data_IF_519570226914
#
_entry.id   IF_519570226914
#
_cell.length_a   1.000
_cell.length_b   1.000
_cell.length_c   1.000
_cell.angle_alpha   90.00
_cell.angle_beta   90.00
_cell.angle_gamma   90.00
#
_symmetry.space_group_name_H-M   'P 1'
#
loop_
_entity.id
_entity.type
_entity.pdbx_description
1 polymer ?
#
# COMPACT_ATOMS: atom_id res chain seq x y z
N UNK A 1 -59.65 37.02 44.56
CA UNK A 1 -58.36 37.38 44.80
C UNK A 1 -57.84 35.92 44.75
N UNK A 2 -56.64 35.91 43.25
CA UNK A 2 -56.26 35.12 42.75
C UNK A 2 -55.24 35.55 41.77
N UNK A 3 -54.02 34.92 42.79
CA UNK A 3 -52.93 34.83 41.87
C UNK A 3 -52.31 34.10 40.75
N UNK A 4 -51.87 34.39 39.77
CA UNK A 4 -51.34 33.47 38.65
C UNK A 4 -50.48 33.24 38.96
N UNK A 5 -49.92 31.69 38.52
CA UNK A 5 -49.13 30.74 38.63
C UNK A 5 -48.17 31.33 37.23
N UNK A 6 -46.94 32.03 37.10
CA UNK A 6 -46.16 31.99 35.88
C UNK A 6 -45.31 30.30 35.91
N UNK A 7 -46.00 29.83 34.65
CA UNK A 7 -45.20 29.16 34.15
C UNK A 7 -43.90 28.97 33.58
N UNK A 8 -42.65 28.87 33.81
CA UNK A 8 -41.22 28.65 33.55
C UNK A 8 -41.04 27.87 32.56
N UNK A 9 -40.94 27.94 31.73
CA UNK A 9 -40.77 27.36 30.33
C UNK A 9 -38.89 26.64 30.18
N UNK A 10 -38.83 25.70 30.73
CA UNK A 10 -37.36 25.19 30.72
C UNK A 10 -36.69 24.84 29.29
N UNK A 11 -36.22 25.44 28.40
CA UNK A 11 -35.84 25.02 27.41
C UNK A 11 -34.20 24.60 27.55
N UNK A 12 -34.30 23.26 27.49
CA UNK A 12 -33.34 22.65 27.37
C UNK A 12 -32.34 22.47 25.95
N UNK A 13 -30.86 23.59 25.85
CA UNK A 13 -30.44 23.69 25.34
C UNK A 13 -30.43 22.35 24.90
N UNK A 14 -30.09 21.51 23.63
CA UNK A 14 -29.37 20.57 23.69
C UNK A 14 -28.25 20.91 22.89
N UNK A 15 -27.04 21.16 23.20
CA UNK A 15 -25.51 21.46 22.58
C UNK A 15 -25.27 20.09 22.35
N UNK A 16 -25.53 20.16 21.52
CA UNK A 16 -24.67 18.36 20.78
C UNK A 16 -23.59 19.02 20.81
N UNK A 17 -22.25 19.01 21.58
CA UNK A 17 -21.05 18.53 21.07
C UNK A 17 -20.59 17.36 20.23
N UNK A 18 -20.72 17.65 19.42
CA UNK A 18 -19.46 17.15 17.92
C UNK A 18 -18.27 17.17 18.41
N UNK A 19 -18.01 16.09 19.54
CA UNK A 19 -16.42 15.79 19.23
C UNK A 19 -16.07 14.92 18.78
N UNK A 20 -15.71 15.68 17.25
CA UNK A 20 -14.49 14.62 16.25
C UNK A 20 -13.76 14.15 16.97
N UNK A 21 -13.68 13.06 17.75
CA UNK A 21 -12.48 12.27 17.98
C UNK A 21 -11.28 12.62 16.66
N UNK A 22 -10.40 13.04 17.14
CA UNK A 22 -9.54 12.88 15.91
C UNK A 22 -8.55 11.88 16.74
N UNK A 23 -8.39 11.36 14.75
CA UNK A 23 -7.79 9.46 14.75
C UNK A 23 -6.60 9.87 15.73
N UNK A 24 -5.60 8.89 15.31
CA UNK A 24 -4.01 8.87 15.33
C UNK A 24 -3.54 9.23 14.43
N UNK A 25 -2.39 10.16 14.45
CA UNK A 25 -1.52 10.86 13.90
C UNK A 25 -0.39 9.71 13.90
N UNK A 26 0.29 9.56 12.62
CA UNK A 26 1.13 8.48 12.58
C UNK A 26 1.96 8.53 11.44
N UNK A 27 3.57 8.95 11.73
CA UNK A 27 4.47 9.61 10.41
C UNK A 27 5.60 8.51 10.36
N UNK A 28 6.45 7.95 9.79
CA UNK A 28 7.53 7.37 9.35
C UNK A 28 8.07 7.67 8.26
N UNK A 29 9.28 8.51 8.34
CA UNK A 29 10.68 9.04 7.70
C UNK A 29 11.70 7.71 7.84
N UNK A 30 12.14 7.18 6.45
CA UNK A 30 13.00 6.72 6.61
C UNK A 30 14.27 7.36 5.27
N UNK A 31 15.46 6.84 5.59
CA UNK A 31 16.50 7.36 4.66
C UNK A 31 17.59 6.28 4.30
N UNK A 32 17.64 5.88 3.40
CA UNK A 32 19.03 5.07 3.10
C UNK A 32 20.00 5.65 2.69
N UNK A 33 20.88 4.87 2.96
CA UNK A 33 22.55 5.47 2.08
C UNK A 33 23.12 4.70 1.34
N UNK A 34 24.19 4.38 0.44
CA UNK A 34 25.29 3.16 0.34
C UNK A 34 26.53 3.70 0.85
N UNK A 35 26.70 2.97 1.78
CA UNK A 35 27.77 2.77 2.95
C UNK A 35 28.69 1.85 2.43
N UNK A 36 29.99 2.24 1.76
CA UNK A 36 30.47 1.07 1.25
C UNK A 36 30.27 -0.07 0.34
N UNK A 37 29.53 -1.18 1.07
CA UNK A 37 29.52 -2.57 0.73
C UNK A 37 28.11 -2.99 0.57
N UNK A 38 27.94 -1.84 1.41
CA UNK A 38 26.12 -2.15 1.60
C UNK A 38 25.16 -1.21 1.64
N UNK A 39 23.70 -0.80 1.62
CA UNK A 39 22.76 -0.18 1.83
C UNK A 39 22.90 -0.05 3.26
N UNK A 40 22.69 0.83 4.39
CA UNK A 40 21.94 0.69 5.67
C UNK A 40 21.07 2.35 5.44
N UNK A 41 20.12 1.87 6.52
CA UNK A 41 19.44 2.52 7.48
C UNK A 41 20.02 3.71 7.92
N UNK A 42 20.16 5.18 7.39
CA UNK A 42 20.71 6.19 8.30
C UNK A 42 19.54 6.80 9.28
N UNK A 43 18.48 6.48 8.90
CA UNK A 43 17.64 7.74 9.90
C UNK A 43 16.20 6.39 9.31
N UNK A 44 15.10 6.64 10.84
CA UNK A 44 14.19 6.02 11.07
C UNK A 44 13.45 7.35 11.92
N UNK A 45 12.44 8.16 11.81
CA UNK A 45 12.29 8.99 12.16
C UNK A 45 10.55 8.52 12.03
N UNK A 46 9.95 8.29 13.40
CA UNK A 46 8.94 8.11 13.78
C UNK A 46 7.71 8.73 14.80
N UNK A 47 6.61 8.95 14.32
CA UNK A 47 5.61 9.47 15.51
C UNK A 47 4.29 8.71 15.43
N UNK A 48 4.12 8.57 16.56
CA UNK A 48 3.12 7.22 16.71
C UNK A 48 3.21 6.41 16.35
N UNK A 49 2.29 5.16 16.28
CA UNK A 49 2.47 3.71 16.10
C UNK A 49 3.27 2.91 15.06
N UNK A 50 3.59 3.86 13.99
CA UNK A 50 4.25 3.28 12.86
C UNK A 50 5.54 3.00 13.19
N UNK A 51 6.54 2.17 13.13
CA UNK A 51 8.00 1.70 13.40
C UNK A 51 8.33 0.98 12.50
N UNK A 52 9.60 0.48 12.60
CA UNK A 52 10.37 -0.62 11.82
C UNK A 52 11.19 -1.64 12.50
N UNK A 53 11.36 -3.21 12.32
CA UNK A 53 12.33 -3.12 12.77
C UNK A 53 13.42 -3.05 12.63
N UNK A 54 14.80 -3.72 13.26
CA UNK A 54 16.19 -3.75 13.23
C UNK A 54 16.22 -4.22 11.44
N UNK A 55 16.91 -3.61 10.60
CA UNK A 55 17.54 -3.74 9.50
C UNK A 55 18.42 -5.38 9.34
N UNK A 56 18.20 -6.27 8.72
CA UNK A 56 18.98 -7.09 8.70
C UNK A 56 19.46 -7.48 6.74
N UNK A 57 20.35 -8.08 6.32
CA UNK A 57 20.96 -8.26 5.50
C UNK A 57 21.54 -9.96 4.71
N UNK A 58 20.32 -10.59 4.32
CA UNK A 58 20.25 -11.71 3.69
C UNK A 58 20.80 -11.87 2.67
N UNK A 59 21.59 -10.86 1.78
CA UNK A 59 22.11 -10.64 0.54
C UNK A 59 23.67 -9.44 0.85
N UNK A 60 23.82 -9.97 2.24
CA UNK A 60 25.14 -8.85 2.66
C UNK A 60 24.74 -7.33 2.11
N UNK A 61 24.45 -6.74 0.94
CA UNK A 61 24.61 -5.46 0.59
C UNK A 61 22.93 -4.40 0.58
N UNK A 62 21.89 -5.65 0.30
CA UNK A 62 20.60 -5.49 0.54
C UNK A 62 20.29 -4.94 1.78
N UNK A 63 19.46 -3.64 1.86
CA UNK A 63 18.73 -3.84 3.10
C UNK A 63 17.53 -4.05 3.64
N UNK A 64 17.29 -5.10 4.36
CA UNK A 64 15.86 -5.33 4.50
C UNK A 64 15.21 -4.99 5.05
N UNK A 65 14.28 -4.59 5.15
CA UNK A 65 13.14 -3.90 6.32
C UNK A 65 11.75 -4.37 6.51
N UNK A 66 11.59 -4.61 7.96
CA UNK A 66 10.03 -5.31 7.82
C UNK A 66 9.61 -3.50 8.71
N UNK A 67 8.15 -3.20 8.20
CA UNK A 67 7.65 -1.96 8.22
C UNK A 67 6.27 -3.05 9.52
N UNK A 68 6.10 -2.05 10.74
CA UNK A 68 5.25 -2.61 11.38
C UNK A 68 4.42 -1.30 11.89
N UNK A 69 2.82 -1.68 12.04
CA UNK A 69 1.64 -0.97 13.26
C UNK A 69 1.24 -2.05 13.78
N UNK A 70 2.06 -2.11 15.04
CA UNK A 70 1.50 -2.66 16.67
C UNK A 70 -0.01 -2.36 16.48
N UNK A 71 -0.76 -1.61 16.36
CA UNK A 71 -1.82 -1.66 16.50
C UNK A 71 -2.90 -2.37 15.75
N UNK A 72 -2.71 -3.19 14.48
CA UNK A 72 -2.88 -3.85 13.78
C UNK A 72 -4.04 -3.74 12.76
N UNK A 73 -4.61 -2.38 12.74
CA UNK A 73 -5.47 -1.67 11.69
C UNK A 73 -5.95 -0.53 11.61
N UNK A 74 -6.18 0.10 10.83
CA UNK A 74 -6.47 1.83 11.03
C UNK A 74 -8.15 2.09 10.63
N UNK A 75 -8.51 3.21 11.80
CA UNK A 75 -9.74 3.32 11.61
C UNK A 75 -10.35 4.92 11.48
N UNK A 76 -11.59 4.99 11.38
CA UNK A 76 -12.02 6.02 11.00
C UNK A 76 -11.27 7.38 11.71
N UNK A 77 -10.63 8.22 11.07
CA UNK A 77 -9.71 9.74 11.09
C UNK A 77 -8.62 9.57 11.31
N UNK A 78 -8.23 8.47 11.57
CA UNK A 78 -6.55 7.76 11.72
C UNK A 78 -5.54 8.46 10.11
N UNK A 79 -4.62 9.08 10.29
CA UNK A 79 -3.72 9.95 9.40
C UNK A 79 -2.74 9.24 9.39
N UNK A 80 -2.05 8.38 8.53
CA UNK A 80 -0.15 7.35 8.39
C UNK A 80 0.07 7.97 7.42
N UNK A 81 1.32 8.28 7.56
CA UNK A 81 2.11 8.85 6.58
C UNK A 81 3.68 7.97 6.48
N UNK A 82 3.97 7.59 5.98
CA UNK A 82 4.97 6.54 5.30
C UNK A 82 5.76 7.39 3.95
N UNK A 83 6.91 7.42 4.69
CA UNK A 83 8.05 8.57 3.40
C UNK A 83 9.58 7.61 3.61
N UNK A 84 9.89 6.76 2.49
CA UNK A 84 11.01 6.67 2.43
C UNK A 84 12.05 7.12 1.08
N UNK A 85 12.89 7.80 1.43
CA UNK A 85 13.85 8.50 0.17
C UNK A 85 15.48 7.39 0.52
N UNK A 86 15.67 7.20 -0.92
CA UNK A 86 16.86 6.05 -0.83
C UNK A 86 17.96 7.08 -1.78
N UNK A 87 18.73 7.36 -1.28
CA UNK A 87 19.94 7.92 -2.12
C UNK A 87 20.80 7.11 -2.82
N UNK A 88 21.74 7.54 -3.90
CA UNK A 88 22.57 7.04 -5.39
C UNK A 88 23.27 5.65 -4.53
N UNK A 89 22.99 5.05 -5.69
CA UNK A 89 23.46 3.20 -5.59
C UNK A 89 22.50 2.59 -4.22
N UNK A 90 21.80 3.42 -3.84
CA UNK A 90 20.84 2.62 -2.37
C UNK A 90 20.08 1.22 -2.87
N UNK A 91 20.14 0.41 -2.29
CA UNK A 91 19.16 -1.00 -2.38
C UNK A 91 17.93 -1.16 -1.24
N UNK A 92 17.02 -1.20 -1.08
CA UNK A 92 16.36 -1.21 -0.19
C UNK A 92 14.84 -2.25 -0.18
N UNK A 93 15.39 -3.64 0.43
CA UNK A 93 13.29 -4.29 0.35
C UNK A 93 12.44 -3.86 1.31
N UNK A 94 11.56 -3.68 1.02
CA UNK A 94 10.63 -2.76 2.68
C UNK A 94 9.19 -3.89 2.11
N UNK A 95 9.04 -4.64 3.29
CA UNK A 95 7.55 -5.52 3.42
C UNK A 95 7.17 -5.17 4.59
N UNK A 96 6.31 -5.99 5.45
CA UNK A 96 5.38 -6.27 6.30
C UNK A 96 4.89 -7.25 6.68
N UNK A 97 4.73 -7.45 8.13
CA UNK A 97 4.62 -9.14 8.76
C UNK A 97 3.73 -9.87 7.92
N UNK A 98 2.47 -9.17 8.26
CA UNK A 98 1.02 -9.64 8.17
C UNK A 98 0.58 -7.89 7.44
N UNK A 99 -1.13 -8.25 6.79
CA UNK A 99 -1.98 -7.49 5.81
C UNK A 99 -2.35 -6.69 6.56
N UNK A 100 -2.17 -5.03 6.33
CA UNK A 100 -2.94 -3.97 6.40
C UNK A 100 -4.33 -3.91 6.64
N UNK A 101 -4.77 -3.27 7.71
CA UNK A 101 -6.18 -3.11 7.69
C UNK A 101 -7.15 -2.30 8.10
N UNK A 102 -8.31 -1.74 7.28
CA UNK A 102 -8.84 -0.19 6.91
C UNK A 102 -10.12 -1.23 8.37
N UNK A 103 -10.93 -1.03 9.22
CA UNK A 103 -11.61 -1.45 10.23
C UNK A 103 -12.76 -0.35 9.57
N UNK A 104 -13.97 -0.56 10.21
CA UNK A 104 -15.30 0.10 9.76
C UNK A 104 -15.12 1.53 10.46
N UNK A 105 -15.66 2.72 9.83
CA UNK A 105 -15.59 4.08 10.01
C UNK A 105 -17.02 4.05 10.68
N UNK A 106 -17.41 5.38 11.47
CA UNK A 106 -18.77 5.40 11.52
C UNK A 106 -18.98 7.18 11.07
N UNK A 107 -18.17 7.48 9.97
CA UNK A 107 -17.96 8.76 9.16
C UNK A 107 -16.83 9.33 9.01
N UNK A 108 -15.78 9.43 9.70
CA UNK A 108 -14.41 10.01 9.31
C UNK A 108 -13.47 8.87 8.16
N UNK A 109 -12.95 9.64 7.41
CA UNK A 109 -12.07 8.73 6.39
C UNK A 109 -10.37 8.46 7.41
N UNK A 110 -10.01 7.27 7.10
CA UNK A 110 -8.96 6.66 7.49
C UNK A 110 -7.50 7.19 6.32
N UNK A 111 -6.87 7.57 6.67
CA UNK A 111 -5.51 8.21 5.30
C UNK A 111 -4.90 7.30 5.81
N UNK A 112 -3.95 7.11 4.19
CA UNK A 112 -2.69 6.25 4.26
C UNK A 112 -1.95 6.49 2.88
N UNK A 113 -0.97 7.58 3.10
CA UNK A 113 -0.02 8.06 2.62
C UNK A 113 0.90 7.70 2.57
N UNK A 114 1.53 7.15 0.98
CA UNK A 114 3.02 6.73 1.18
C UNK A 114 4.10 6.86 0.27
N UNK A 115 4.87 7.78 0.42
CA UNK A 115 5.68 8.63 -0.73
C UNK A 115 7.33 8.58 -0.66
N UNK A 116 7.74 7.69 -1.71
CA UNK A 116 8.85 7.12 -2.22
C UNK A 116 10.02 7.79 -3.13
N UNK A 117 11.04 8.33 -2.57
CA UNK A 117 11.77 9.28 -3.48
C UNK A 117 13.48 8.21 -3.79
N UNK A 118 13.24 8.08 -4.87
CA UNK A 118 14.70 7.40 -5.51
C UNK A 118 15.54 8.13 -6.28
N UNK A 119 16.64 8.36 -5.93
CA UNK A 119 18.01 9.33 -6.26
C UNK A 119 18.25 7.86 -7.37
N UNK A 120 19.40 8.61 -8.30
CA UNK A 120 19.95 7.87 -9.39
C UNK A 120 20.36 6.71 -8.90
N UNK A 121 20.27 5.54 -9.60
CA UNK A 121 20.53 4.07 -9.48
C UNK A 121 19.94 3.75 -8.59
N UNK A 122 19.44 4.53 -7.71
CA UNK A 122 18.86 3.66 -6.49
C UNK A 122 17.64 2.79 -7.03
N UNK A 123 17.98 1.71 -5.97
CA UNK A 123 16.74 0.50 -6.34
C UNK A 123 15.54 0.51 -4.97
N UNK A 124 14.13 0.19 -5.22
CA UNK A 124 13.33 -0.02 -4.04
C UNK A 124 12.82 -0.80 -4.42
N UNK A 125 12.49 -1.87 -3.65
CA UNK A 125 11.68 -2.89 -3.46
C UNK A 125 10.37 -3.11 -2.46
N UNK A 126 9.31 -2.47 -3.27
CA UNK A 126 7.79 -2.10 -1.97
C UNK A 126 7.27 -3.01 -2.28
N UNK A 127 7.13 -4.10 -1.17
CA UNK A 127 6.35 -5.25 -0.99
C UNK A 127 5.48 -5.73 0.41
N UNK A 128 4.62 -5.05 0.55
CA UNK A 128 3.68 -5.27 1.36
C UNK A 128 2.58 -6.45 1.53
N UNK A 129 2.51 -6.82 2.43
CA UNK A 129 1.37 -7.39 2.48
C UNK A 129 0.02 -7.05 2.16
N UNK A 130 -1.05 -7.22 1.80
CA UNK A 130 -2.41 -7.50 1.11
C UNK A 130 -2.86 -6.02 2.36
N UNK A 131 -3.88 -5.10 1.90
CA UNK A 131 -4.72 -4.17 2.44
C UNK A 131 -5.89 -4.18 2.25
N UNK A 132 -6.33 -5.03 3.99
CA UNK A 132 -7.73 -5.62 4.07
C UNK A 132 -8.63 -4.46 4.12
N UNK A 133 -9.68 -4.50 3.69
CA UNK A 133 -10.75 -3.22 3.42
C UNK A 133 -12.39 -4.03 4.61
N UNK A 134 -12.42 -3.82 5.42
CA UNK A 134 -13.51 -4.44 6.27
C UNK A 134 -14.30 -3.49 5.74
N UNK A 135 -16.14 -4.58 5.99
CA UNK A 135 -17.54 -3.93 5.31
C UNK A 135 -17.29 -2.45 6.41
N UNK A 136 -17.63 -1.36 5.38
CA UNK A 136 -17.85 -0.09 6.54
C UNK A 136 -16.47 0.33 6.60
N UNK A 137 -15.50 0.53 5.99
CA UNK A 137 -14.52 1.47 5.63
C UNK A 137 -14.34 2.19 5.08
N UNK A 138 -14.32 3.45 5.66
CA UNK A 138 -14.16 4.90 4.84
C UNK A 138 -12.39 4.88 4.47
N UNK A 139 -11.42 4.88 3.48
CA UNK A 139 -10.33 4.41 3.13
C UNK A 139 -9.55 5.29 2.58
N UNK A 140 -8.79 6.14 2.57
CA UNK A 140 -8.37 7.27 1.45
C UNK A 140 -6.32 6.42 1.76
N UNK A 141 -6.37 5.97 0.53
CA UNK A 141 -5.15 5.01 0.19
C UNK A 141 -4.26 6.35 -0.65
N UNK A 142 -3.12 6.78 -0.37
CA UNK A 142 -2.32 7.08 -1.97
C UNK A 142 -0.98 6.64 -1.66
N UNK A 143 0.26 6.25 -2.66
CA UNK A 143 1.14 5.47 -3.12
C UNK A 143 1.58 6.26 -4.21
N UNK A 144 2.65 6.93 -3.92
CA UNK A 144 3.50 7.84 -4.92
C UNK A 144 5.29 7.60 -4.98
N UNK A 145 5.30 6.99 -5.95
CA UNK A 145 7.04 6.40 -6.61
C UNK A 145 7.61 7.88 -7.18
N UNK A 146 8.39 8.50 -6.58
CA UNK A 146 9.40 9.46 -7.68
C UNK A 146 10.68 9.02 -7.90
N UNK A 147 10.44 8.44 -9.12
CA UNK A 147 11.84 7.80 -9.91
C UNK A 147 12.85 9.20 -10.58
N UNK A 148 14.21 8.92 -10.13
CA UNK A 148 14.95 9.76 -10.87
C UNK A 148 15.54 8.44 -11.81
N UNK A 149 16.67 9.47 -12.76
CA UNK A 149 17.05 8.64 -14.39
C UNK A 149 18.00 7.17 -13.37
N UNK A 150 17.42 6.44 -14.11
CA UNK A 150 18.45 4.79 -13.40
C UNK A 150 18.07 4.53 -12.74
N UNK A 151 16.87 4.70 -11.87
CA UNK A 151 16.27 4.30 -10.44
C UNK A 151 15.82 3.30 -11.07
N UNK A 152 15.28 2.11 -9.77
CA UNK A 152 14.57 0.85 -10.29
C UNK A 152 13.88 0.90 -9.19
N UNK A 153 12.49 0.02 -9.79
CA UNK A 153 11.54 0.19 -8.76
C UNK A 153 10.77 -1.32 -9.01
N UNK A 154 10.63 -2.21 -7.95
CA UNK A 154 9.58 -3.15 -8.13
C UNK A 154 8.75 -3.27 -6.82
N UNK A 155 7.69 -2.95 -7.39
CA UNK A 155 6.46 -2.43 -6.25
C UNK A 155 5.32 -2.89 -6.55
N UNK A 156 4.77 -3.76 -5.56
CA UNK A 156 3.27 -3.73 -5.86
C UNK A 156 2.39 -3.44 -5.03
N UNK A 157 0.79 -3.12 -4.91
CA UNK A 157 -0.31 -2.93 -4.12
C UNK A 157 -1.35 -3.69 -4.46
N UNK A 158 -1.89 -4.34 -3.01
CA UNK A 158 -2.54 -5.71 -2.95
C UNK A 158 -3.72 -5.32 -2.16
N UNK A 159 -5.15 -5.11 -3.50
CA UNK A 159 -6.40 -4.79 -1.88
C UNK A 159 -7.08 -6.37 -1.84
N UNK A 160 -7.87 -6.60 -0.57
CA UNK A 160 -8.88 -6.85 -0.56
C UNK A 160 -10.12 -6.38 0.03
N UNK A 161 -11.08 -6.33 -0.61
CA UNK A 161 -11.86 -5.86 -0.54
C UNK A 161 -13.37 -6.36 0.05
N UNK A 162 -13.64 -6.15 1.96
CA UNK A 162 -13.82 -7.52 2.74
C UNK A 162 -12.89 -8.34 3.27
N UNK A 163 -14.08 -9.21 3.67
CA UNK A 163 -13.40 -10.51 4.46
C UNK A 163 -13.59 -11.71 3.63
N UNK A 164 -13.19 -12.33 2.47
CA UNK A 164 -13.84 -13.30 2.16
C UNK A 164 -13.89 -14.61 2.51
N UNK A 165 -12.52 -14.93 3.32
CA UNK A 165 -12.75 -16.38 4.39
C UNK A 165 -13.46 -15.88 5.55
N UNK A 166 -13.80 -15.03 5.80
CA UNK A 166 -15.14 -14.65 6.60
C UNK A 166 -16.87 -14.59 6.20
N UNK A 167 -16.99 -14.94 4.38
CA UNK A 167 -17.79 -14.74 3.59
C UNK A 167 -18.25 -13.32 3.64
N UNK A 168 -17.38 -12.40 4.14
CA UNK A 168 -18.01 -11.10 4.54
C UNK A 168 -17.91 -10.44 2.80
N UNK A 169 -18.52 -9.61 2.38
CA UNK A 169 -18.28 -8.77 1.15
C UNK A 169 -18.15 -7.57 1.78
N UNK A 170 -17.41 -6.44 0.91
CA UNK A 170 -17.49 -4.89 0.77
C UNK A 170 -18.87 -4.40 0.87
N UNK A 171 -19.80 -4.65 1.48
CA UNK A 171 -21.23 -4.29 1.02
C UNK A 171 -21.56 -2.95 1.10
N UNK A 172 -20.51 -2.21 2.29
CA UNK A 172 -20.56 -0.70 2.70
C UNK A 172 -19.69 -0.14 2.49
N UNK A 173 -19.36 1.52 2.59
CA UNK A 173 -18.03 1.96 2.94
C UNK A 173 -17.54 2.46 1.68
N UNK A 174 -16.28 3.15 1.99
CA UNK A 174 -15.64 3.95 0.09
C UNK A 174 -14.36 3.50 0.65
N UNK A 175 -13.72 3.27 -0.64
CA UNK A 175 -12.35 3.09 -0.61
C UNK A 175 -11.99 4.51 -2.21
N UNK A 176 -10.86 5.12 -1.81
CA UNK A 176 -10.09 5.66 -3.19
C UNK A 176 -8.98 5.40 -2.97
N UNK A 177 -8.31 4.62 -3.68
CA UNK A 177 -6.71 4.64 -3.78
C UNK A 177 -6.30 5.25 -5.34
N UNK A 178 -5.27 5.93 -4.84
CA UNK A 178 -4.43 6.35 -5.67
C UNK A 178 -3.07 5.90 -5.82
N UNK A 179 -2.55 5.57 -7.44
CA UNK A 179 -1.24 5.05 -7.52
C UNK A 179 -0.42 5.64 -8.45
N UNK A 180 0.36 6.45 -8.04
CA UNK A 180 1.46 7.76 -8.90
C UNK A 180 2.98 6.47 -8.98
N UNK A 181 3.23 6.98 -10.50
CA UNK A 181 4.66 6.71 -10.93
C UNK A 181 4.99 7.67 -11.52
N UNK A 182 5.63 8.82 -11.10
CA UNK A 182 6.85 9.70 -11.87
C UNK A 182 8.05 9.81 -11.91
N UNK A 183 8.41 10.20 -13.45
CA UNK A 183 10.33 10.10 -13.72
C UNK A 183 10.54 11.73 -14.03
N UNK A 184 11.53 11.97 -12.98
CA UNK A 184 11.88 13.14 -13.27
C UNK A 184 11.08 14.44 -13.36
N UNK A 185 10.00 14.32 -12.86
CA UNK A 185 8.77 15.16 -12.71
C UNK A 185 7.64 14.89 -13.75
N UNK A 186 8.02 13.94 -14.52
CA UNK A 186 6.88 13.81 -15.26
C UNK A 186 6.13 12.18 -15.12
N UNK A 187 4.91 12.70 -15.31
CA UNK A 187 4.01 10.63 -14.64
C UNK A 187 4.54 9.83 -15.78
N UNK A 188 4.57 8.75 -15.59
CA UNK A 188 4.44 7.64 -16.07
C UNK A 188 3.47 7.02 -15.62
N UNK A 189 2.44 6.90 -14.59
CA UNK A 189 1.37 6.10 -14.34
C UNK A 189 0.72 7.25 -13.06
N UNK A 190 -0.89 7.12 -13.78
CA UNK A 190 -1.64 7.94 -12.39
C UNK A 190 -3.14 7.27 -12.49
N UNK A 191 -2.86 6.43 -11.71
CA UNK A 191 -4.25 5.22 -11.18
C UNK A 191 -4.97 5.78 -9.93
N UNK A 192 -5.98 5.77 -10.85
CA UNK A 192 -7.01 6.42 -9.33
C UNK A 192 -8.48 5.21 -9.14
N UNK A 193 -8.71 4.45 -8.11
CA UNK A 193 -9.51 3.70 -7.95
C UNK A 193 -10.76 3.79 -7.05
N UNK A 194 -11.87 4.32 -7.17
CA UNK A 194 -13.09 4.73 -6.38
C UNK A 194 -14.28 4.05 -6.46
N UNK A 195 -14.16 3.26 -5.34
CA UNK A 195 -15.04 2.26 -4.56
C UNK A 195 -15.85 3.10 -4.04
N UNK A 196 -17.44 2.02 -3.96
CA UNK A 196 -18.75 2.44 -3.21
C UNK A 196 -19.29 1.31 -2.63
N UNK A 197 -18.72 0.39 -1.39
CA UNK A 197 -19.13 -0.96 -0.85
C UNK A 197 -20.85 -1.12 -1.47
N UNK A 198 -20.98 -2.13 -1.68
CA UNK A 198 -22.20 -2.73 -2.18
C UNK A 198 -22.03 -2.54 -3.88
N UNK A 199 -21.33 -1.68 -4.55
CA UNK A 199 -21.33 -1.39 -6.11
C UNK A 199 -20.26 -1.96 -6.56
N UNK A 200 -19.62 -2.87 -6.60
CA UNK A 200 -18.07 -3.64 -6.78
C UNK A 200 -17.72 -3.62 -8.48
N UNK A 201 -18.67 -3.18 -9.14
CA UNK A 201 -18.81 -2.99 -10.71
C UNK A 201 -17.95 -2.76 -11.61
N UNK A 202 -16.87 -1.67 -10.66
CA UNK A 202 -15.51 -1.44 -11.32
C UNK A 202 -14.34 -2.59 -11.45
N UNK A 203 -14.33 -3.41 -10.09
CA UNK A 203 -13.75 -4.43 -9.90
C UNK A 203 -13.97 -5.77 -10.30
N UNK A 204 -15.55 -5.68 -11.05
CA UNK A 204 -16.17 -6.93 -11.82
C UNK A 204 -16.65 -8.03 -10.67
N UNK A 205 -17.01 -7.32 -9.56
CA UNK A 205 -17.24 -8.00 -8.10
C UNK A 205 -16.02 -8.88 -7.16
N UNK A 206 -14.85 -9.18 -7.92
CA UNK A 206 -13.97 -9.59 -7.26
C UNK A 206 -13.25 -9.27 -5.86
N UNK A 207 -13.25 -9.52 -4.91
CA UNK A 207 -12.51 -9.23 -3.94
C UNK A 207 -11.15 -9.13 -3.79
N UNK A 208 -10.57 -9.40 -4.78
CA UNK A 208 -9.34 -9.00 -4.83
C UNK A 208 -8.71 -7.81 -5.88
N UNK A 209 -7.69 -7.29 -5.51
CA UNK A 209 -7.33 -6.20 -6.69
C UNK A 209 -6.12 -5.99 -6.71
N UNK A 210 -5.29 -5.99 -7.76
CA UNK A 210 -4.04 -5.61 -7.18
C UNK A 210 -3.43 -4.78 -8.30
N UNK A 211 -1.89 -4.59 -8.48
CA UNK A 211 -1.25 -3.71 -9.27
C UNK A 211 0.32 -4.18 -8.61
N UNK A 212 1.14 -4.48 -9.98
CA UNK A 212 2.68 -4.79 -9.59
C UNK A 212 3.65 -3.69 -10.69
N UNK A 213 4.20 -3.21 -10.20
CA UNK A 213 5.09 -2.51 -11.06
C UNK A 213 6.46 -2.77 -11.36
N UNK A 214 7.28 -2.72 -12.13
CA UNK A 214 8.09 -2.76 -12.29
C UNK A 214 9.15 -1.84 -13.49
N UNK A 215 10.59 -1.03 -12.82
CA UNK A 215 10.84 -0.04 -13.63
C UNK A 215 12.42 -0.18 -13.35
N UNK A 216 12.93 0.18 -14.84
CA UNK A 216 12.70 -0.45 -16.04
C UNK A 216 12.27 -1.70 -16.49
N UNK A 217 11.63 -1.84 -17.37
CA UNK A 217 11.33 -3.18 -17.58
C UNK A 217 11.50 -2.95 -19.55
N UNK A 218 12.13 -4.32 -19.98
CA UNK A 218 11.48 -4.57 -21.45
C UNK A 218 10.42 -5.49 -22.06
N UNK A 219 10.36 -5.72 -23.28
CA UNK A 219 9.45 -6.44 -23.19
C UNK A 219 9.07 -7.66 -23.58
N UNK A 220 10.74 -8.65 -23.36
CA UNK A 220 10.97 -9.74 -22.76
C UNK A 220 10.36 -10.28 -21.42
N UNK A 221 10.44 -9.05 -20.96
CA UNK A 221 9.97 -9.23 -19.69
C UNK A 221 8.53 -8.72 -19.16
N UNK A 222 8.28 -8.62 -20.02
CA UNK A 222 6.41 -7.94 -20.28
C UNK A 222 6.08 -9.64 -20.63
N UNK A 223 6.83 -10.24 -22.11
CA UNK A 223 5.89 -11.62 -22.66
C UNK A 223 6.32 -12.71 -21.43
N UNK A 224 7.52 -12.59 -20.49
CA UNK A 224 7.63 -13.75 -19.49
C UNK A 224 6.45 -13.35 -18.10
N UNK A 225 6.29 -12.19 -18.27
CA UNK A 225 4.91 -11.83 -17.44
C UNK A 225 3.44 -12.39 -17.81
N UNK A 226 3.80 -12.03 -19.04
CA UNK A 226 2.38 -12.45 -19.70
C UNK A 226 1.68 -13.84 -19.41
N UNK A 227 2.88 -14.63 -19.79
CA UNK A 227 2.70 -16.37 -19.31
C UNK A 227 2.49 -16.26 -17.87
N UNK A 228 3.20 -16.21 -17.06
CA UNK A 228 3.20 -16.30 -15.18
C UNK A 228 2.08 -15.79 -15.02
N UNK A 229 0.96 -14.34 -15.80
CA UNK A 229 -0.04 -14.51 -14.95
C UNK A 229 -1.33 -15.63 -15.52
N UNK A 230 -0.87 -16.27 -16.91
CA UNK A 230 -2.43 -17.45 -17.41
C UNK A 230 -3.16 -17.52 -16.46
N UNK A 231 -2.85 -18.33 -15.57
CA UNK A 231 -3.48 -19.06 -14.40
C UNK A 231 -4.63 -17.77 -13.69
N UNK A 232 -4.57 -16.54 -13.27
CA UNK A 232 -5.34 -15.33 -13.21
C UNK A 232 -6.44 -15.83 -14.41
N UNK A 233 -6.43 -16.09 -15.67
CA UNK A 233 -7.31 -16.23 -16.58
C UNK A 233 -7.63 -14.41 -16.93
N UNK A 234 -8.68 -14.53 -17.40
CA UNK A 234 -9.08 -13.07 -18.54
C UNK A 234 -8.83 -11.83 -17.51
N UNK A 235 -8.76 -11.92 -16.08
CA UNK A 235 -9.05 -10.64 -15.13
C UNK A 235 -7.80 -10.18 -14.99
N UNK A 236 -6.49 -10.95 -15.24
CA UNK A 236 -5.12 -10.42 -15.37
C UNK A 236 -4.49 -9.57 -16.72
N UNK A 237 -3.83 -8.58 -16.79
CA UNK A 237 -3.44 -8.13 -18.07
C UNK A 237 -1.76 -7.08 -17.41
N UNK A 238 -0.79 -7.88 -18.62
CA UNK A 238 0.26 -6.32 -18.19
C UNK A 238 0.64 -5.48 -19.10
N UNK A 239 1.39 -4.90 -18.98
CA UNK A 239 1.29 -3.72 -20.33
C UNK A 239 2.87 -3.30 -20.09
N UNK A 240 3.49 -2.34 -20.88
CA UNK A 240 4.63 -1.95 -20.96
C UNK A 240 4.45 -0.43 -21.28
N UNK A 241 4.76 0.85 -20.72
CA UNK A 241 4.65 1.87 -20.97
C UNK A 241 5.41 3.07 -20.71
N UNK A 242 6.38 3.49 -21.88
CA UNK A 242 7.87 4.30 -21.68
C UNK A 242 8.64 3.62 -20.15
N UNK A 243 8.78 2.28 -20.59
CA UNK A 243 9.58 1.02 -19.70
C UNK A 243 9.17 0.85 -18.36
N UNK A 244 7.82 1.48 -18.22
CA UNK A 244 7.20 0.53 -17.33
C UNK A 244 6.37 -0.26 -17.12
N UNK A 245 6.64 -1.57 -16.67
CA UNK A 245 5.55 -2.40 -16.95
C UNK A 245 4.42 -2.40 -15.71
N UNK A 246 3.34 -2.57 -15.97
CA UNK A 246 2.26 -2.81 -15.12
C UNK A 246 1.72 -3.72 -15.32
N UNK A 247 1.55 -4.82 -14.12
CA UNK A 247 0.96 -6.05 -14.15
C UNK A 247 -0.65 -5.59 -13.36
N UNK A 248 -1.92 -5.38 -13.55
CA UNK A 248 -2.97 -5.65 -13.40
C UNK A 248 -3.68 -6.30 -12.94
N UNK A 249 -4.48 -7.35 -11.81
CA UNK A 249 -5.52 -8.38 -11.52
C UNK A 249 -6.55 -7.53 -10.89
N UNK A 250 -7.50 -8.60 -11.07
CA UNK A 250 -9.01 -9.25 -10.47
C UNK A 250 -8.66 -10.42 -10.44
N UNK A 251 -9.39 -11.17 -8.89
CA UNK A 251 -9.54 -12.23 -8.15
C UNK A 251 -10.17 -12.59 -7.27
N UNK A 252 -10.68 -13.99 -6.93
CA UNK A 252 -11.03 -14.68 -6.09
C UNK A 252 -10.61 -15.74 -5.03
N UNK A 253 -9.28 -16.02 -5.45
CA UNK A 253 -8.66 -16.88 -4.75
C UNK A 253 -6.67 -16.37 -4.27
N UNK A 254 -6.95 -16.06 -2.95
CA UNK A 254 -5.67 -15.17 -2.55
C UNK A 254 -4.42 -16.18 -2.64
N UNK A 255 -4.41 -17.67 -2.33
CA UNK A 255 -3.39 -18.18 -2.61
C UNK A 255 -3.15 -18.24 -3.56
N UNK A 256 -3.78 -18.35 -5.12
CA UNK A 256 -3.31 -18.91 -6.21
C UNK A 256 -2.41 -17.16 -6.63
N UNK A 257 -3.39 -15.81 -6.47
CA UNK A 257 -2.57 -14.63 -6.48
C UNK A 257 -1.39 -14.65 -5.85
N UNK A 258 -1.57 -14.52 -4.79
CA UNK A 258 0.10 -14.82 -3.91
C UNK A 258 1.02 -15.33 -4.86
N UNK A 259 0.80 -16.39 -4.63
CA UNK A 259 1.46 -17.55 -5.66
C UNK A 259 2.44 -17.01 -7.24
N UNK A 260 1.41 -16.44 -8.12
CA UNK A 260 1.51 -15.65 -8.83
C UNK A 260 2.51 -14.48 -8.78
N UNK A 261 1.94 -13.84 -7.82
CA UNK A 261 2.75 -12.03 -7.64
C UNK A 261 4.18 -12.63 -7.50
N UNK A 262 4.47 -13.95 -6.02
CA UNK A 262 6.03 -14.30 -5.94
C UNK A 262 6.98 -14.60 -7.39
N UNK A 263 5.95 -15.32 -7.91
CA UNK A 263 7.04 -15.93 -9.17
C UNK A 263 6.86 -14.99 -10.07
N UNK A 264 6.22 -13.95 -10.30
CA UNK A 264 6.36 -12.48 -11.28
C UNK A 264 7.30 -11.57 -10.68
N UNK A 265 7.33 -11.76 -9.35
CA UNK A 265 8.55 -11.05 -8.54
C UNK A 265 10.07 -12.03 -9.05
N UNK A 266 10.12 -13.21 -8.47
CA UNK A 266 11.64 -14.02 -8.96
C UNK A 266 11.78 -14.01 -10.30
N UNK A 267 10.94 -13.71 -11.06
CA UNK A 267 11.38 -13.68 -12.51
C UNK A 267 11.96 -12.26 -12.77
N UNK A 268 11.11 -11.55 -12.39
CA UNK A 268 11.90 -9.47 -12.35
C UNK A 268 12.99 -9.52 -12.02
N UNK A 269 13.25 -9.86 -10.48
CA UNK A 269 14.06 -9.35 -9.68
C UNK A 269 15.22 -9.29 -10.30
N UNK A 270 16.05 -10.73 -10.25
CA UNK A 270 17.40 -10.98 -11.51
C UNK A 270 17.27 -9.98 -12.61
N UNK A 271 16.95 -9.51 -12.79
CA UNK A 271 16.79 -9.23 -14.39
C UNK A 271 16.46 -7.63 -14.03
N UNK A 272 16.03 -6.64 -13.30
CA UNK A 272 15.98 -5.78 -13.02
C UNK A 272 17.04 -5.28 -11.83
N UNK A 273 17.64 -6.13 -11.12
CA UNK A 273 18.27 -6.02 -9.79
C UNK A 273 19.72 -6.32 -9.87
N UNK A 274 20.39 -7.65 -10.98
CA UNK A 274 20.71 -8.80 -11.15
C UNK A 274 21.47 -9.53 -9.79
N UNK A 275 20.44 -9.63 -8.91
CA UNK A 275 20.84 -10.28 -7.62
C UNK A 275 19.07 -11.69 -7.90
N UNK A 276 19.83 -12.75 -6.90
CA UNK A 276 19.02 -13.93 -6.99
C UNK A 276 17.58 -13.53 -6.20
N UNK A 277 16.49 -14.32 -6.38
CA UNK A 277 15.28 -14.15 -5.92
C UNK A 277 15.27 -14.54 -4.54
N UNK A 278 15.73 -13.94 -3.42
CA UNK A 278 15.74 -14.84 -1.99
C UNK A 278 14.65 -14.30 -1.63
N UNK A 279 13.80 -15.06 -1.74
CA UNK A 279 11.93 -14.79 -0.42
C UNK A 279 12.59 -14.37 0.76
N UNK A 280 11.72 -13.16 1.25
CA UNK A 280 11.84 -12.82 2.76
C UNK A 280 11.40 -13.92 3.49
N UNK A 281 12.23 -13.79 4.53
CA UNK A 281 11.50 -14.95 5.62
C UNK A 281 10.14 -15.00 5.90
N UNK A 282 9.76 -13.39 5.96
CA UNK A 282 8.46 -13.48 6.57
C UNK A 282 7.14 -13.53 5.57
N UNK A 283 7.32 -14.22 4.58
CA UNK A 283 6.49 -15.14 3.25
C UNK A 283 6.44 -15.97 3.84
N UNK A 284 7.20 -17.05 4.58
CA UNK A 284 7.10 -18.44 4.46
C UNK A 284 6.48 -18.51 5.80
N UNK A 285 6.09 -17.45 6.70
CA UNK A 285 5.63 -17.91 8.18
C UNK A 285 4.25 -17.70 8.56
#
# INVERSE_FOLDING_TARGET
MHSPHADKGNSLDTVAHKTLTRGWQAELDLRFTRAAHKTVLTSARHVGPLTVQRPFYPEDDVCHLYLLHPPGGIVGGDELTISATLATDSHALITQPGSGKFYRSRGPQAQLRQDFYLAPQATLEWLPQDTILFPGANANIQSVFHLAQESRLLAWDLLCLGRPVMQETFSHGTLRNRLEVWRDGTPLLIERLHLEGGSLHTVARHPWSGTLLCYPATEKMLDGVREQIAPLGDYAGATLIDSLLALRFLGHDNLLIQRVMRAVWQSLRPQLTQKPPLLPRIWQT
#
